data_IF_770371805194
#
_entry.id   IF_770371805194
#
_cell.length_a   1.000
_cell.length_b   1.000
_cell.length_c   1.000
_cell.angle_alpha   90.00
_cell.angle_beta   90.00
_cell.angle_gamma   90.00
#
_symmetry.space_group_name_H-M   'P 1'
#
loop_
_entity.id
_entity.type
_entity.pdbx_description
1 polymer ?
#
# COMPACT_ATOMS: atom_id res chain seq x y z
N UNK A 1 39.73 -24.78 -13.20
CA UNK A 1 39.27 -23.67 -14.00
C UNK A 1 38.14 -23.24 -13.40
N UNK A 2 38.48 -22.01 -12.07
CA UNK A 2 37.31 -21.72 -11.01
C UNK A 2 36.58 -20.90 -12.03
N UNK A 3 35.65 -21.21 -12.45
CA UNK A 3 34.54 -20.52 -12.75
C UNK A 3 33.73 -19.09 -12.29
N UNK A 4 34.25 -18.19 -11.92
CA UNK A 4 33.64 -17.48 -10.89
C UNK A 4 31.78 -16.82 -11.47
N UNK A 5 30.32 -17.13 -10.68
CA UNK A 5 29.42 -17.16 -11.56
C UNK A 5 29.19 -15.34 -10.78
N UNK A 6 28.33 -14.83 -11.40
CA UNK A 6 27.93 -13.79 -10.82
C UNK A 6 26.34 -13.37 -11.39
N UNK A 7 25.90 -12.80 -10.03
CA UNK A 7 23.99 -12.77 -10.37
C UNK A 7 24.20 -11.50 -11.23
N UNK A 8 23.07 -11.35 -11.83
CA UNK A 8 22.49 -9.82 -12.71
C UNK A 8 21.79 -9.51 -11.95
N UNK A 9 21.98 -8.26 -11.13
CA UNK A 9 21.21 -7.65 -10.16
C UNK A 9 19.99 -6.55 -11.23
N UNK A 10 21.19 -6.24 -12.68
CA UNK A 10 20.60 -5.09 -13.35
C UNK A 10 20.27 -4.96 -14.59
N UNK A 11 19.68 -5.33 -15.71
CA UNK A 11 20.29 -5.06 -16.98
C UNK A 11 19.72 -6.48 -17.06
N UNK A 12 18.76 -7.36 -16.74
CA UNK A 12 18.38 -8.97 -17.31
C UNK A 12 17.26 -8.77 -18.50
N UNK A 13 16.43 -7.84 -18.27
CA UNK A 13 15.67 -7.72 -19.70
C UNK A 13 16.80 -7.10 -21.22
N UNK A 14 17.17 -6.37 -20.74
CA UNK A 14 17.90 -6.09 -21.62
C UNK A 14 19.06 -6.68 -22.57
N UNK A 15 19.82 -7.60 -21.47
CA UNK A 15 20.91 -8.78 -22.11
C UNK A 15 19.70 -10.51 -22.47
N UNK A 16 18.44 -10.21 -21.84
CA UNK A 16 17.42 -10.99 -22.96
C UNK A 16 17.21 -10.62 -24.23
N UNK A 17 16.86 -9.85 -24.22
CA UNK A 17 16.24 -9.10 -25.44
C UNK A 17 17.38 -8.76 -26.21
N UNK A 18 18.84 -8.64 -25.64
CA UNK A 18 19.95 -8.42 -26.80
C UNK A 18 20.29 -10.04 -27.77
N UNK A 19 20.15 -10.89 -26.67
CA UNK A 19 20.90 -12.33 -27.03
C UNK A 19 18.85 -12.62 -27.99
N UNK A 20 17.97 -12.78 -27.84
CA UNK A 20 17.08 -13.23 -28.42
C UNK A 20 17.36 -12.36 -30.30
N UNK A 21 17.86 -10.88 -29.96
CA UNK A 21 18.25 -10.26 -31.44
C UNK A 21 19.55 -10.98 -32.22
N UNK A 22 19.90 -10.91 -31.33
CA UNK A 22 21.73 -11.84 -32.10
C UNK A 22 21.30 -13.11 -32.02
N UNK A 23 20.72 -14.05 -31.83
CA UNK A 23 19.83 -14.89 -32.37
C UNK A 23 19.36 -14.99 -33.27
N UNK A 24 17.96 -14.26 -33.66
CA UNK A 24 17.56 -14.24 -34.33
C UNK A 24 18.53 -13.65 -35.99
N UNK A 25 18.95 -12.44 -35.15
CA UNK A 25 20.45 -12.26 -37.03
C UNK A 25 21.45 -13.91 -37.35
N UNK A 26 21.56 -14.39 -36.83
CA UNK A 26 22.07 -16.26 -36.97
C UNK A 26 23.62 -16.25 -35.98
N UNK A 27 23.85 -15.08 -34.92
CA UNK A 27 24.89 -16.01 -34.10
C UNK A 27 24.57 -17.29 -33.47
N UNK A 28 25.89 -17.93 -33.79
CA UNK A 28 26.18 -19.27 -33.65
C UNK A 28 26.34 -19.74 -32.21
N UNK A 29 26.86 -18.36 -31.86
CA UNK A 29 28.34 -18.70 -30.43
C UNK A 29 27.40 -19.32 -29.20
N UNK A 30 27.93 -19.51 -27.88
CA UNK A 30 27.52 -19.97 -26.75
C UNK A 30 26.40 -19.05 -25.95
N UNK A 31 25.20 -19.31 -25.57
CA UNK A 31 24.29 -18.53 -25.30
C UNK A 31 23.57 -18.86 -24.13
N UNK A 32 23.90 -19.00 -22.56
CA UNK A 32 23.97 -19.43 -22.12
C UNK A 32 22.39 -19.07 -21.01
N UNK A 33 22.03 -17.62 -21.61
CA UNK A 33 20.74 -16.82 -21.06
C UNK A 33 19.67 -17.84 -21.59
N UNK A 34 19.76 -18.31 -22.92
CA UNK A 34 18.71 -18.64 -23.50
C UNK A 34 18.38 -20.11 -22.99
N UNK A 35 20.01 -20.83 -22.15
CA UNK A 35 19.06 -22.08 -21.91
C UNK A 35 18.23 -21.92 -20.37
N UNK A 36 18.45 -21.21 -20.14
CA UNK A 36 17.67 -20.77 -18.70
C UNK A 36 16.25 -21.06 -18.68
N UNK A 37 15.39 -21.25 -17.71
CA UNK A 37 14.07 -21.74 -17.23
C UNK A 37 13.84 -20.05 -16.62
N UNK A 38 12.76 -19.78 -17.35
CA UNK A 38 12.10 -18.94 -16.19
C UNK A 38 11.08 -19.02 -15.54
N UNK A 39 11.06 -19.27 -14.10
CA UNK A 39 10.28 -19.77 -13.60
C UNK A 39 8.50 -18.62 -13.62
N UNK A 40 8.71 -17.56 -13.62
CA UNK A 40 7.37 -16.76 -13.86
C UNK A 40 6.98 -16.93 -15.14
N UNK A 41 5.50 -17.00 -14.95
CA UNK A 41 4.67 -17.25 -16.53
C UNK A 41 4.28 -15.91 -17.16
N UNK A 42 4.26 -15.21 -16.27
CA UNK A 42 4.64 -12.89 -17.35
C UNK A 42 5.88 -13.22 -17.63
N UNK A 43 6.93 -13.78 -17.36
CA UNK A 43 8.70 -14.04 -17.95
C UNK A 43 8.62 -14.63 -18.98
N UNK A 44 7.78 -15.61 -19.16
CA UNK A 44 7.87 -16.53 -19.91
C UNK A 44 6.96 -15.79 -21.34
N UNK A 45 5.68 -15.42 -21.10
CA UNK A 45 4.98 -14.92 -21.88
C UNK A 45 5.55 -13.54 -22.68
N UNK A 46 5.95 -12.28 -21.27
CA UNK A 46 6.88 -11.37 -22.30
C UNK A 46 8.03 -11.90 -23.38
N UNK A 47 8.97 -13.18 -22.93
CA UNK A 47 10.05 -13.59 -23.77
C UNK A 47 9.54 -14.21 -25.11
N UNK A 48 8.42 -14.75 -24.74
CA UNK A 48 7.94 -15.47 -26.47
C UNK A 48 7.12 -14.26 -27.23
N UNK A 49 6.33 -12.96 -27.03
CA UNK A 49 6.21 -12.54 -26.86
C UNK A 49 7.34 -11.31 -28.13
N UNK A 50 8.17 -11.12 -27.11
CA UNK A 50 9.26 -10.54 -27.91
C UNK A 50 10.31 -11.25 -28.93
N UNK A 51 10.00 -12.28 -28.23
CA UNK A 51 11.51 -13.55 -29.67
C UNK A 51 10.18 -13.30 -31.16
N UNK A 52 8.60 -13.25 -31.00
CA UNK A 52 7.47 -13.33 -32.27
C UNK A 52 8.03 -11.57 -32.98
N UNK A 53 7.98 -11.35 -31.78
CA UNK A 53 8.14 -9.66 -32.59
C UNK A 53 9.39 -9.32 -33.34
N UNK A 54 10.68 -9.70 -32.68
CA UNK A 54 11.65 -9.84 -32.99
C UNK A 54 11.77 -10.56 -34.80
N UNK A 55 11.09 -11.59 -34.80
CA UNK A 55 11.44 -12.20 -35.46
C UNK A 55 11.00 -11.48 -36.91
N UNK A 56 9.18 -10.83 -36.46
CA UNK A 56 8.39 -10.27 -37.34
C UNK A 56 9.10 -8.72 -38.24
N UNK A 57 10.48 -8.24 -37.48
CA UNK A 57 11.13 -7.26 -37.98
C UNK A 57 11.85 -7.70 -38.18
N UNK A 58 12.88 -8.73 -37.75
CA UNK A 58 14.04 -9.17 -38.91
C UNK A 58 13.55 -9.73 -39.89
N UNK A 59 12.36 -10.35 -40.46
CA UNK A 59 11.86 -10.66 -41.79
C UNK A 59 11.54 -9.20 -42.83
N UNK A 60 11.59 -7.88 -41.70
CA UNK A 60 11.52 -7.01 -43.16
C UNK A 60 12.89 -6.30 -43.08
N UNK A 61 14.00 -6.79 -42.58
CA UNK A 61 15.10 -6.43 -42.77
C UNK A 61 16.19 -7.20 -44.06
N UNK A 62 16.83 -6.68 -44.33
CA UNK A 62 17.19 -7.08 -45.52
C UNK A 62 18.79 -6.65 -45.82
N UNK A 63 19.33 -6.22 -44.37
CA UNK A 63 20.82 -5.81 -44.24
C UNK A 63 21.53 -7.51 -43.54
N UNK A 64 22.09 -7.99 -44.85
CA UNK A 64 22.83 -8.76 -43.52
C UNK A 64 24.43 -8.33 -43.14
N UNK A 65 24.56 -7.58 -42.99
CA UNK A 65 25.63 -6.99 -42.04
C UNK A 65 25.36 -6.25 -40.75
N UNK A 66 23.69 -6.73 -40.25
CA UNK A 66 23.18 -6.35 -39.10
C UNK A 66 24.09 -6.95 -38.10
N UNK A 67 23.98 -8.56 -38.02
CA UNK A 67 24.90 -8.48 -36.79
C UNK A 67 26.73 -8.45 -36.31
N UNK A 68 27.13 -7.99 -37.80
CA UNK A 68 28.62 -7.54 -37.21
C UNK A 68 28.23 -6.08 -37.12
N UNK A 69 27.33 -5.34 -37.18
CA UNK A 69 27.94 -3.74 -36.77
C UNK A 69 27.50 -4.13 -35.49
N UNK A 70 26.41 -4.60 -35.15
CA UNK A 70 26.20 -4.48 -33.55
C UNK A 70 27.35 -5.60 -32.81
N UNK A 71 27.78 -6.32 -32.94
CA UNK A 71 29.11 -6.62 -32.68
C UNK A 71 29.78 -6.00 -31.99
N UNK A 72 30.55 -5.08 -33.28
CA UNK A 72 31.01 -3.93 -33.42
C UNK A 72 30.50 -2.21 -32.86
N UNK A 73 30.11 -2.04 -32.52
CA UNK A 73 29.18 -1.13 -32.10
C UNK A 73 28.71 -1.02 -30.58
N UNK A 74 27.90 -2.45 -30.08
CA UNK A 74 28.17 -2.73 -29.07
C UNK A 74 28.77 -2.32 -27.44
N UNK A 75 28.84 -1.37 -26.63
CA UNK A 75 29.28 -1.21 -25.32
C UNK A 75 28.76 -1.70 -24.10
N UNK A 76 29.22 -2.48 -23.31
CA UNK A 76 28.63 -2.58 -22.22
C UNK A 76 29.64 -2.19 -21.04
N UNK A 77 28.93 -1.23 -20.03
CA UNK A 77 29.22 -0.81 -18.84
C UNK A 77 28.90 -1.63 -17.78
N UNK A 78 29.89 -2.93 -17.37
CA UNK A 78 29.56 -3.43 -16.40
C UNK A 78 30.20 -2.91 -15.02
N UNK A 79 29.30 -2.95 -13.94
CA UNK A 79 29.77 -3.00 -12.59
C UNK A 79 29.55 -4.30 -11.99
N UNK A 80 30.57 -4.57 -11.29
CA UNK A 80 30.86 -6.00 -10.11
C UNK A 80 30.93 -5.17 -9.02
N UNK A 81 30.34 -5.68 -8.23
CA UNK A 81 30.02 -5.77 -6.62
C UNK A 81 30.46 -7.21 -5.69
N UNK A 82 30.81 -6.86 -5.02
CA UNK A 82 31.15 -8.04 -3.73
C UNK A 82 29.78 -8.22 -2.76
N UNK A 83 29.70 -9.61 -3.10
CA UNK A 83 28.35 -9.66 -1.77
C UNK A 83 28.14 -8.98 -0.70
N UNK A 84 29.63 -8.42 0.41
CA UNK A 84 29.33 -7.94 1.10
C UNK A 84 28.50 -6.04 1.06
N UNK A 85 28.72 -5.59 -0.39
CA UNK A 85 28.23 -4.46 -1.14
C UNK A 85 26.81 -4.56 -1.37
N UNK A 86 25.86 -5.44 -1.17
CA UNK A 86 24.26 -5.82 -1.78
C UNK A 86 23.59 -4.46 -1.62
N UNK A 87 23.80 -3.27 -0.15
CA UNK A 87 23.12 -2.29 -0.14
C UNK A 87 23.81 -1.33 -1.27
N UNK A 88 25.13 -1.25 -1.58
CA UNK A 88 24.94 -0.38 -2.76
C UNK A 88 24.76 -0.73 -4.02
N UNK A 89 24.55 -2.11 -4.14
CA UNK A 89 24.39 -2.65 -5.57
C UNK A 89 22.84 -2.13 -5.33
N UNK A 90 21.72 -2.33 -4.13
CA UNK A 90 20.28 -2.03 -4.31
C UNK A 90 19.88 -0.23 -4.42
N UNK A 91 21.17 0.41 -3.78
CA UNK A 91 21.01 1.76 -4.03
C UNK A 91 21.23 2.20 -5.22
N UNK A 92 22.52 1.34 -5.52
CA UNK A 92 22.55 1.49 -7.54
C UNK A 92 21.31 1.74 -8.25
N UNK A 93 20.94 0.62 -8.06
CA UNK A 93 19.66 -0.15 -8.79
C UNK A 93 18.66 1.28 -8.84
N UNK A 94 18.48 1.35 -7.47
CA UNK A 94 17.36 2.16 -7.06
C UNK A 94 17.94 3.56 -7.88
N UNK A 95 18.95 4.36 -8.18
CA UNK A 95 19.22 5.22 -8.15
C UNK A 95 19.63 4.92 -9.87
N UNK A 96 19.37 4.18 -10.79
CA UNK A 96 19.51 4.21 -12.03
C UNK A 96 17.94 4.03 -12.29
N UNK A 97 17.09 3.32 -11.94
CA UNK A 97 16.21 2.82 -12.52
C UNK A 97 15.25 4.20 -12.29
N UNK A 98 15.88 5.57 -11.53
CA UNK A 98 15.06 6.72 -11.66
C UNK A 98 15.31 7.53 -13.15
N UNK A 99 15.92 7.34 -13.94
CA UNK A 99 15.94 7.79 -15.02
C UNK A 99 15.35 7.15 -15.93
N UNK A 100 14.44 6.11 -16.13
CA UNK A 100 13.90 5.52 -16.79
C UNK A 100 12.18 6.00 -16.21
N UNK A 101 11.70 4.67 -16.41
CA UNK A 101 10.60 3.80 -15.68
C UNK A 101 10.65 4.10 -14.00
N UNK A 102 10.71 5.34 -13.28
CA UNK A 102 10.80 4.78 -11.91
C UNK A 102 9.82 4.14 -11.07
N UNK A 103 10.82 3.03 -10.11
CA UNK A 103 10.26 2.00 -9.40
C UNK A 103 9.19 2.64 -8.06
N UNK A 104 8.24 2.13 -8.42
CA UNK A 104 6.79 2.59 -7.38
C UNK A 104 7.42 1.98 -6.02
N UNK A 105 6.70 2.84 -4.82
CA UNK A 105 7.48 2.70 -3.01
C UNK A 105 7.52 1.47 -2.98
N UNK A 106 6.27 -0.06 -3.80
CA UNK A 106 6.11 -1.02 -3.47
C UNK A 106 6.75 -2.32 -3.75
N UNK A 107 7.42 -1.57 -5.10
CA UNK A 107 8.96 -2.38 -5.86
C UNK A 107 9.82 -2.43 -5.03
N UNK A 108 10.06 -0.76 -4.29
CA UNK A 108 11.53 -0.87 -3.83
C UNK A 108 11.22 -1.17 -2.20
N UNK A 109 10.61 -2.04 -2.14
CA UNK A 109 9.62 -2.45 -0.08
C UNK A 109 10.11 -3.80 -0.83
N UNK A 110 9.43 -4.08 -1.60
CA UNK A 110 9.82 -5.71 -2.57
C UNK A 110 11.59 -6.08 -2.10
N UNK A 111 11.95 -5.28 -3.01
CA UNK A 111 13.38 -5.24 -3.21
C UNK A 111 14.28 -5.54 -1.91
N UNK A 112 13.78 -3.85 -0.54
CA UNK A 112 13.95 -3.88 0.26
C UNK A 112 14.39 -4.98 1.23
N UNK A 113 12.89 -5.55 1.63
CA UNK A 113 12.60 -7.11 2.54
C UNK A 113 13.37 -8.26 1.81
N UNK A 114 13.35 -8.34 0.81
CA UNK A 114 14.11 -9.67 0.48
C UNK A 114 15.29 -10.19 0.41
N UNK A 115 16.28 -9.12 0.32
CA UNK A 115 17.61 -9.09 0.75
C UNK A 115 18.04 -9.36 2.60
N UNK A 116 16.72 -9.40 3.31
CA UNK A 116 16.87 -10.03 4.96
C UNK A 116 16.62 -11.67 4.30
N UNK A 117 16.34 -12.22 3.14
CA UNK A 117 16.26 -13.45 3.45
C UNK A 117 17.22 -14.32 3.07
N UNK A 118 17.74 -15.37 4.17
CA UNK A 118 18.88 -16.20 3.81
C UNK A 118 18.64 -17.10 3.03
N UNK A 119 17.43 -17.39 2.69
CA UNK A 119 16.74 -19.25 2.10
C UNK A 119 16.22 -18.41 0.76
N UNK A 120 16.78 -19.03 -0.36
CA UNK A 120 16.53 -18.68 -1.92
C UNK A 120 15.00 -19.21 -1.96
N UNK A 121 14.40 -20.01 -1.52
CA UNK A 121 12.92 -21.02 -1.83
C UNK A 121 12.07 -19.97 -0.91
N UNK A 122 12.68 -19.60 -0.18
CA UNK A 122 11.80 -18.43 1.02
C UNK A 122 11.70 -17.13 -0.20
N UNK A 123 12.45 -16.74 -0.10
CA UNK A 123 12.58 -15.69 -1.09
C UNK A 123 11.74 -15.41 -2.24
N UNK A 124 11.96 -16.81 -3.21
CA UNK A 124 11.01 -17.00 -4.61
C UNK A 124 9.12 -17.15 -4.07
N UNK A 125 9.09 -17.82 -2.95
CA UNK A 125 7.90 -18.14 -2.53
C UNK A 125 7.25 -16.48 -1.98
N UNK A 126 7.58 -15.85 -1.18
CA UNK A 126 7.58 -14.50 -0.68
C UNK A 126 7.47 -13.36 -1.55
N UNK A 127 8.68 -13.65 -3.03
CA UNK A 127 8.17 -12.60 -3.95
C UNK A 127 7.24 -12.82 -5.05
N UNK A 128 6.69 -14.19 -5.33
CA UNK A 128 5.36 -14.24 -5.97
C UNK A 128 4.48 -14.00 -5.43
N UNK A 129 4.24 -14.46 -3.15
CA UNK A 129 3.05 -13.84 -2.83
C UNK A 129 2.61 -12.49 -3.19
N UNK A 130 4.07 -11.71 -3.00
CA UNK A 130 3.64 -10.17 -2.91
C UNK A 130 3.31 -10.24 -4.58
N UNK A 131 3.69 -10.22 -5.70
CA UNK A 131 3.39 -9.91 -6.78
C UNK A 131 1.65 -10.50 -6.77
N UNK A 132 1.15 -11.66 -6.52
CA UNK A 132 -0.29 -11.63 -6.23
C UNK A 132 -1.15 -10.68 -5.53
N UNK A 133 -0.31 -10.19 -4.51
CA UNK A 133 -1.06 -9.05 -3.26
C UNK A 133 -0.95 -8.20 -4.40
N UNK A 134 0.19 -7.64 -4.93
CA UNK A 134 0.00 -6.28 -6.05
C UNK A 134 -1.27 -6.15 -7.19
N UNK A 135 -1.10 -7.57 -7.54
CA UNK A 135 -2.23 -7.69 -8.71
C UNK A 135 -3.51 -7.28 -8.01
N UNK A 136 -4.11 -7.85 -6.65
CA UNK A 136 -5.59 -7.86 -6.35
C UNK A 136 -6.15 -6.29 -5.95
N UNK A 137 -6.91 -6.34 -7.06
CA UNK A 137 -7.62 -4.88 -6.73
C UNK A 137 -9.11 -5.28 -6.32
N UNK A 138 -9.84 -4.18 -5.82
CA UNK A 138 -11.00 -4.10 -5.41
C UNK A 138 -12.21 -4.21 -7.01
N UNK A 139 -13.82 -3.44 -6.77
CA UNK A 139 -14.43 -3.52 -7.77
C UNK A 139 -14.33 -2.81 -8.59
N UNK A 140 -13.45 -1.75 -8.33
CA UNK A 140 -12.79 -0.14 -8.69
C UNK A 140 -11.46 -0.16 -9.37
N UNK A 141 -11.14 -1.31 -9.60
CA UNK A 141 -9.76 -1.47 -9.83
C UNK A 141 -8.33 -0.95 -9.15
N UNK A 142 -8.73 -0.49 -7.25
CA UNK A 142 -8.19 -0.09 -7.09
C UNK A 142 -7.55 -1.31 -5.76
N UNK A 143 -6.12 -0.95 -6.15
CA UNK A 143 -5.27 -2.34 -5.58
C UNK A 143 -5.08 -2.08 -3.87
N UNK A 144 -5.69 -3.66 -3.41
CA UNK A 144 -5.68 -3.51 -1.88
C UNK A 144 -4.25 -3.32 -0.87
N UNK A 145 -3.24 -3.61 -1.89
CA UNK A 145 -1.70 -3.89 -1.43
C UNK A 145 -1.42 -1.79 -0.94
N UNK A 146 -1.98 -1.02 -2.18
CA UNK A 146 -1.84 0.32 -1.75
C UNK A 146 -2.81 0.95 -1.01
N UNK A 147 -3.79 0.46 -0.81
CA UNK A 147 -4.27 1.31 -0.22
C UNK A 147 -3.92 0.90 1.23
N UNK A 148 -4.14 -0.44 1.73
CA UNK A 148 -3.69 -0.82 3.19
C UNK A 148 -2.61 -0.16 3.14
N UNK A 149 -1.22 -0.48 2.98
CA UNK A 149 0.14 0.11 3.17
C UNK A 149 0.19 1.95 2.87
N UNK A 150 -0.48 2.23 1.51
CA UNK A 150 0.25 3.43 1.26
C UNK A 150 -0.84 4.30 1.52
N UNK A 151 -1.75 4.32 2.35
CA UNK A 151 -3.07 5.21 2.56
C UNK A 151 -3.34 4.80 4.23
N UNK A 152 -4.29 3.64 4.61
CA UNK A 152 -4.50 3.40 5.73
C UNK A 152 -3.34 3.60 6.96
N UNK A 153 -2.56 2.59 7.23
CA UNK A 153 -1.56 2.03 7.51
C UNK A 153 -0.32 3.09 8.12
N UNK A 154 -0.18 3.83 6.75
CA UNK A 154 0.57 4.60 6.49
C UNK A 154 -0.14 5.92 7.49
N UNK A 155 -0.94 6.34 7.42
CA UNK A 155 -1.90 7.40 8.11
C UNK A 155 -1.81 7.13 9.47
N UNK A 156 -2.23 6.32 9.71
CA UNK A 156 -2.58 5.89 11.14
C UNK A 156 -0.86 5.31 11.86
N UNK A 157 -0.38 4.95 11.16
CA UNK A 157 1.02 4.90 11.73
C UNK A 157 1.72 6.22 11.86
N UNK A 158 1.78 7.72 11.06
CA UNK A 158 1.82 9.12 11.03
C UNK A 158 1.45 9.47 12.45
N UNK A 159 0.09 9.36 12.26
CA UNK A 159 -0.79 10.22 13.23
C UNK A 159 -0.37 9.62 14.88
N UNK A 160 -0.17 8.26 14.95
CA UNK A 160 0.15 7.71 15.91
C UNK A 160 1.77 8.79 16.52
N UNK A 161 1.94 8.88 16.10
CA UNK A 161 3.22 9.52 16.45
C UNK A 161 3.66 11.30 16.12
N UNK A 162 2.06 11.29 16.18
CA UNK A 162 2.14 13.10 15.59
C UNK A 162 2.39 13.62 14.87
N UNK A 163 3.15 12.69 13.57
CA UNK A 163 3.67 13.75 12.53
C UNK A 163 2.41 14.09 11.56
N UNK A 164 2.68 14.93 10.41
CA UNK A 164 2.17 15.01 9.19
C UNK A 164 2.09 13.78 7.59
N UNK A 165 1.18 13.59 7.25
CA UNK A 165 0.72 12.60 6.13
C UNK A 165 1.45 13.32 4.97
N UNK A 166 2.00 12.60 4.29
CA UNK A 166 3.15 13.03 3.02
C UNK A 166 2.44 11.94 2.54
N UNK A 167 1.88 11.00 2.24
CA UNK A 167 1.28 9.08 1.81
C UNK A 167 1.34 10.02 -0.15
N UNK A 168 1.09 10.89 -0.80
CA UNK A 168 1.08 11.39 -1.98
C UNK A 168 2.74 11.68 -2.85
N UNK A 169 3.83 11.63 -1.85
CA UNK A 169 5.42 12.07 -2.20
C UNK A 169 5.84 10.83 -2.16
N UNK A 170 6.45 10.95 -3.43
CA UNK A 170 7.55 9.83 -3.69
C UNK A 170 8.31 9.30 -2.74
N UNK A 171 8.26 7.90 -2.15
CA UNK A 171 9.27 7.48 -1.51
C UNK A 171 9.06 7.65 -0.05
N UNK A 172 7.76 8.15 0.00
CA UNK A 172 7.15 8.62 1.65
C UNK A 172 6.95 7.07 2.23
N UNK A 173 6.16 6.16 1.39
CA UNK A 173 5.48 4.63 1.87
C UNK A 173 6.97 3.88 2.06
N UNK A 174 7.88 3.95 0.98
CA UNK A 174 9.41 3.57 1.52
C UNK A 174 9.51 3.89 2.54
N UNK A 175 9.90 4.82 2.69
CA UNK A 175 10.65 5.14 4.11
C UNK A 175 9.97 5.19 5.13
N UNK A 176 9.01 4.60 5.67
CA UNK A 176 7.85 4.70 6.72
C UNK A 176 7.94 2.92 6.66
N UNK A 177 7.96 2.20 5.33
CA UNK A 177 8.02 0.33 6.01
C UNK A 177 9.17 0.13 5.62
N UNK A 178 10.46 0.54 5.23
CA UNK A 178 11.98 0.23 4.79
C UNK A 178 12.39 0.09 5.93
N UNK A 179 12.32 0.64 7.50
CA UNK A 179 13.26 0.80 8.56
C UNK A 179 13.47 -0.34 9.41
N UNK A 180 13.60 -1.57 8.96
CA UNK A 180 13.94 -2.14 10.28
C UNK A 180 15.21 -3.12 9.12
N UNK A 181 16.31 -2.85 10.36
CA UNK A 181 17.37 -4.28 10.37
C UNK A 181 16.75 -5.41 11.57
N UNK A 182 17.14 -6.30 11.47
CA UNK A 182 16.73 -7.66 11.83
C UNK A 182 17.15 -7.27 13.98
N UNK A 183 16.36 -7.18 14.49
CA UNK A 183 16.56 -6.38 15.97
C UNK A 183 15.96 -7.62 16.77
N UNK A 184 16.79 -8.41 17.80
CA UNK A 184 16.20 -9.30 18.60
C UNK A 184 15.05 -8.47 19.84
N UNK A 185 15.22 -7.26 19.83
CA UNK A 185 14.23 -6.27 20.78
C UNK A 185 12.94 -6.18 19.65
N UNK A 186 12.71 -6.61 18.49
CA UNK A 186 11.48 -6.48 17.93
C UNK A 186 10.74 -7.86 18.09
N UNK A 187 9.16 -8.16 18.37
CA UNK A 187 8.67 -9.27 18.40
C UNK A 187 8.23 -9.98 17.61
N UNK A 188 8.46 -11.27 17.65
CA UNK A 188 7.92 -11.99 16.06
C UNK A 188 6.41 -11.21 16.41
N UNK A 189 6.14 -11.27 14.65
CA UNK A 189 5.03 -10.93 14.48
C UNK A 189 3.68 -12.26 14.77
N UNK A 190 2.88 -10.93 15.58
CA UNK A 190 1.70 -12.38 15.92
C UNK A 190 0.78 -11.34 16.46
N UNK A 191 -0.52 -12.00 16.93
CA UNK A 191 -2.06 -11.22 17.28
C UNK A 191 -1.49 -10.37 17.83
N UNK A 192 -0.06 -10.22 18.80
CA UNK A 192 0.21 -8.78 19.83
C UNK A 192 0.37 -8.00 19.53
N UNK A 193 1.19 -8.05 17.77
CA UNK A 193 1.82 -7.01 17.28
C UNK A 193 0.97 -5.82 16.85
N UNK A 194 1.37 -4.59 17.51
CA UNK A 194 0.56 -3.21 17.11
C UNK A 194 0.81 -3.05 15.59
N UNK A 195 -0.07 -2.35 14.91
CA UNK A 195 0.55 -1.71 13.10
C UNK A 195 1.41 -0.69 13.26
N UNK A 196 1.82 -0.11 14.60
CA UNK A 196 2.73 1.02 14.46
C UNK A 196 4.06 0.44 15.01
N UNK A 197 4.55 -0.58 15.21
CA UNK A 197 5.75 -0.96 16.05
C UNK A 197 6.84 -0.98 15.10
N UNK A 198 7.84 -1.01 15.36
CA UNK A 198 8.71 -1.41 14.49
C UNK A 198 8.81 -2.75 13.72
N UNK A 199 8.95 -2.37 12.14
CA UNK A 199 8.93 -4.11 11.50
C UNK A 199 9.88 -4.45 11.23
N UNK A 200 10.00 -5.70 11.30
CA UNK A 200 11.63 -6.75 10.78
C UNK A 200 11.80 -6.50 9.43
N UNK A 201 12.70 -6.44 8.87
CA UNK A 201 13.11 -6.84 7.59
C UNK A 201 12.77 -7.95 7.04
N UNK A 202 12.13 -8.85 5.78
CA UNK A 202 11.93 -10.18 5.36
C UNK A 202 10.99 -10.25 6.06
N UNK A 203 10.99 -12.01 6.21
CA UNK A 203 9.88 -12.61 6.69
C UNK A 203 8.37 -11.82 7.37
N UNK A 204 8.87 -10.99 8.26
CA UNK A 204 8.03 -10.65 9.52
C UNK A 204 7.86 -9.11 8.66
N UNK A 205 7.92 -8.63 7.72
CA UNK A 205 7.51 -7.27 6.79
C UNK A 205 6.39 -8.25 5.59
N UNK A 206 6.65 -9.06 5.15
CA UNK A 206 5.86 -9.82 4.34
C UNK A 206 4.51 -10.08 4.85
N UNK A 207 4.81 -11.02 6.24
CA UNK A 207 3.50 -11.56 7.30
C UNK A 207 2.71 -10.18 7.60
N UNK A 208 3.84 -8.96 7.88
CA UNK A 208 2.87 -7.86 8.38
C UNK A 208 1.60 -7.52 7.20
N UNK A 209 2.35 -7.11 6.12
CA UNK A 209 1.58 -6.98 4.85
C UNK A 209 0.29 -7.81 4.40
N UNK A 210 0.92 -9.32 4.48
CA UNK A 210 -0.35 -10.17 4.07
C UNK A 210 -1.58 -9.93 4.65
N UNK A 211 -1.42 -9.72 6.21
CA UNK A 211 -2.47 -10.00 7.38
C UNK A 211 -3.37 -8.35 7.55
N UNK A 212 -2.52 -7.51 7.37
CA UNK A 212 -2.87 -6.14 7.04
C UNK A 212 -3.90 -6.09 5.72
N UNK A 213 -3.53 -6.69 4.45
CA UNK A 213 -4.14 -6.47 3.42
C UNK A 213 -5.32 -7.53 3.67
N UNK A 214 -5.39 -8.51 4.35
CA UNK A 214 -6.68 -9.37 4.50
C UNK A 214 -7.31 -8.88 5.39
N UNK A 215 -7.05 -8.27 6.47
CA UNK A 215 -8.16 -7.40 7.37
C UNK A 215 -8.67 -6.27 6.47
N UNK A 216 -8.00 -5.59 5.58
CA UNK A 216 -8.24 -4.63 4.84
C UNK A 216 -9.63 -5.17 3.77
N UNK A 217 -9.34 -6.14 3.57
CA UNK A 217 -10.24 -6.92 2.28
C UNK A 217 -11.93 -7.02 3.30
N UNK A 218 -11.50 -7.65 4.64
CA UNK A 218 -12.60 -7.96 5.73
C UNK A 218 -13.17 -6.64 5.37
N UNK A 219 -12.42 -6.15 5.98
CA UNK A 219 -13.15 -4.98 6.50
C UNK A 219 -13.72 -3.55 5.78
N UNK A 220 -13.31 -3.41 4.21
CA UNK A 220 -14.62 -2.71 3.67
C UNK A 220 -15.69 -3.44 3.22
N UNK A 221 -15.60 -4.81 3.40
CA UNK A 221 -16.74 -5.19 3.12
C UNK A 221 -17.95 -5.38 4.18
N UNK A 222 -17.39 -4.23 5.22
CA UNK A 222 -18.51 -4.49 5.92
C UNK A 222 -19.36 -3.03 6.05
N UNK A 223 -20.65 -3.61 6.58
CA UNK A 223 -21.86 -2.38 5.89
C UNK A 223 -21.95 -1.47 6.78
N UNK A 224 -20.84 -1.07 7.58
CA UNK A 224 -20.65 0.32 7.97
C UNK A 224 -19.96 1.20 6.89
N UNK A 225 -18.62 0.72 6.36
CA UNK A 225 -17.82 1.36 5.29
C UNK A 225 -18.34 1.35 4.14
N UNK A 226 -19.42 0.37 3.92
CA UNK A 226 -20.32 0.43 2.74
C UNK A 226 -21.13 1.64 2.42
N UNK A 227 -21.58 1.53 3.76
CA UNK A 227 -22.63 2.86 4.17
C UNK A 227 -21.75 4.36 4.13
N UNK A 228 -20.73 4.14 4.81
CA UNK A 228 -19.83 5.57 4.41
C UNK A 228 -19.62 5.99 3.10
N UNK A 229 -19.11 5.23 2.45
CA UNK A 229 -18.20 5.26 0.95
C UNK A 229 -19.76 5.30 0.08
N UNK A 230 -20.86 4.98 0.34
CA UNK A 230 -21.87 5.02 -0.46
C UNK A 230 -22.48 6.50 -0.33
N UNK A 231 -22.77 7.03 0.62
CA UNK A 231 -23.24 8.29 1.08
C UNK A 231 -22.54 8.98 1.14
N UNK A 232 -21.52 9.25 0.96
CA UNK A 232 -19.93 10.69 1.34
C UNK A 232 -19.19 10.53 -0.21
N UNK A 233 -19.34 9.61 -1.11
CA UNK A 233 -18.69 9.68 -2.16
C UNK A 233 -18.60 11.16 -2.97
N UNK A 234 -19.78 12.07 -2.90
CA UNK A 234 -20.33 13.38 -3.66
C UNK A 234 -19.38 14.48 -3.48
N UNK A 235 -19.03 15.47 -3.99
CA UNK A 235 -18.62 16.80 -3.79
C UNK A 235 -17.22 16.51 -3.05
N UNK A 236 -16.87 17.37 -2.06
CA UNK A 236 -15.56 17.45 -0.90
C UNK A 236 -16.06 16.49 -0.05
N UNK A 237 -17.09 15.54 -0.07
CA UNK A 237 -17.34 14.97 1.52
C UNK A 237 -16.88 13.41 1.35
N UNK A 238 -16.44 12.97 0.20
CA UNK A 238 -15.04 12.07 0.03
C UNK A 238 -13.96 12.30 0.54
N UNK A 239 -13.53 13.52 1.17
CA UNK A 239 -12.37 13.71 1.97
C UNK A 239 -12.40 13.37 3.18
N UNK A 240 -13.73 13.52 3.77
CA UNK A 240 -13.97 12.98 5.28
C UNK A 240 -14.49 11.64 4.82
N UNK A 241 -14.84 10.83 4.07
CA UNK A 241 -15.05 9.64 4.47
C UNK A 241 -13.64 8.76 4.19
N UNK A 242 -12.90 9.21 3.45
CA UNK A 242 -11.58 8.77 3.28
C UNK A 242 -10.35 8.79 4.26
N UNK A 243 -10.70 9.55 5.42
CA UNK A 243 -10.10 10.00 6.71
C UNK A 243 -10.71 9.37 7.45
N UNK A 244 -12.00 9.20 7.72
CA UNK A 244 -12.78 8.41 8.56
C UNK A 244 -12.57 7.16 8.54
N UNK A 245 -12.75 6.28 7.25
CA UNK A 245 -11.99 5.11 6.73
C UNK A 245 -10.74 4.84 7.59
N UNK A 246 -9.99 5.83 6.99
CA UNK A 246 -8.46 5.40 8.05
C UNK A 246 -8.76 4.78 9.00
N UNK A 247 -9.48 5.83 9.93
CA UNK A 247 -9.70 5.99 11.62
C UNK A 247 -10.44 4.53 11.99
N UNK A 248 -11.52 4.53 11.16
CA UNK A 248 -12.40 3.25 11.55
C UNK A 248 -11.58 1.91 11.11
N UNK A 249 -10.76 1.71 10.35
CA UNK A 249 -9.34 0.40 10.06
C UNK A 249 -8.73 0.37 10.70
N UNK A 250 -8.09 1.48 11.93
CA UNK A 250 -7.33 1.75 13.01
C UNK A 250 -8.10 1.13 14.07
N UNK A 251 -9.56 1.42 14.33
CA UNK A 251 -10.25 0.91 15.39
C UNK A 251 -10.93 -0.65 14.92
N UNK A 252 -10.85 -1.31 13.50
CA UNK A 252 -11.80 -2.76 13.17
C UNK A 252 -9.80 -3.40 13.35
N UNK A 253 -8.44 -3.05 13.19
CA UNK A 253 -6.92 -4.00 13.38
C UNK A 253 -7.93 -4.16 14.84
N UNK A 254 -8.10 -3.42 15.65
CA UNK A 254 -7.86 -3.93 17.33
C UNK A 254 -9.14 -4.60 17.88
N UNK A 255 -10.26 -4.06 17.06
CA UNK A 255 -11.15 -4.63 17.94
C UNK A 255 -12.59 -5.39 16.86
N UNK A 256 -11.52 -5.79 15.73
CA UNK A 256 -12.71 -6.20 14.40
C UNK A 256 -14.09 -5.62 14.32
N UNK A 257 -15.17 -6.68 14.37
CA UNK A 257 -16.88 -6.40 14.41
C UNK A 257 -17.15 -5.54 15.58
N UNK A 258 -16.94 -5.71 16.35
CA UNK A 258 -17.28 -5.54 18.09
C UNK A 258 -17.63 -3.64 18.17
N UNK A 259 -18.80 -3.41 17.78
CA UNK A 259 -19.50 -2.71 18.64
C UNK A 259 -19.21 -1.50 16.94
N UNK A 260 -19.06 -1.76 15.74
CA UNK A 260 -18.84 -1.11 14.83
C UNK A 260 -19.24 0.20 14.32
N UNK A 261 -20.73 -0.18 14.40
CA UNK A 261 -21.53 1.18 13.57
C UNK A 261 -21.51 2.17 15.05
N UNK A 262 -20.99 1.64 16.30
CA UNK A 262 -21.19 3.07 17.24
C UNK A 262 -19.68 3.54 17.52
N UNK A 263 -18.43 2.77 17.12
CA UNK A 263 -17.60 3.54 16.68
C UNK A 263 -17.16 4.38 15.68
N UNK A 264 -18.17 3.87 14.53
CA UNK A 264 -18.18 4.49 13.23
C UNK A 264 -19.60 6.43 13.65
N UNK A 265 -20.09 6.08 14.55
CA UNK A 265 -21.20 7.01 14.83
C UNK A 265 -19.67 8.01 15.82
N UNK A 266 -19.30 7.68 16.23
CA UNK A 266 -18.20 8.04 17.11
C UNK A 266 -17.34 9.00 16.70
N UNK A 267 -16.52 8.56 15.65
CA UNK A 267 -15.31 8.71 14.83
C UNK A 267 -15.83 9.61 14.12
N UNK A 268 -16.82 9.35 12.93
CA UNK A 268 -17.76 10.24 12.14
C UNK A 268 -18.01 11.61 12.63
N UNK A 269 -18.72 11.46 13.95
CA UNK A 269 -19.23 12.41 14.52
C UNK A 269 -17.98 13.68 15.02
N UNK A 270 -17.08 12.96 15.90
CA UNK A 270 -15.85 13.89 16.48
C UNK A 270 -15.28 14.88 14.83
N UNK A 271 -15.17 13.99 13.55
CA UNK A 271 -14.89 14.48 12.58
C UNK A 271 -15.54 15.59 11.41
N UNK A 272 -17.25 15.58 11.89
CA UNK A 272 -17.82 16.49 11.20
C UNK A 272 -17.99 17.72 12.39
N UNK A 273 -17.17 17.60 13.30
CA UNK A 273 -17.36 19.13 13.81
C UNK A 273 -16.21 19.66 13.37
N UNK A 274 -15.34 19.20 12.46
CA UNK A 274 -14.50 20.25 11.67
C UNK A 274 -14.82 20.67 10.77
N UNK A 275 -16.11 19.68 9.76
CA UNK A 275 -16.75 20.07 8.43
C UNK A 275 -17.70 21.43 9.12
N UNK A 276 -18.35 21.21 10.26
CA UNK A 276 -19.35 22.53 10.58
C UNK A 276 -18.72 23.41 10.99
N UNK A 277 -17.42 23.30 11.53
CA UNK A 277 -16.69 24.67 11.95
C UNK A 277 -15.94 25.33 10.61
N UNK A 278 -15.21 24.74 9.52
CA UNK A 278 -14.32 24.38 8.62
C UNK A 278 -15.70 24.99 7.43
N UNK A 279 -14.64 26.65 7.03
CA UNK A 279 -15.43 27.08 5.47
C UNK A 279 -15.49 26.50 4.28
N UNK A 280 -13.91 25.51 4.16
CA UNK A 280 -13.28 24.58 3.05
C UNK A 280 -13.25 23.59 3.71
N UNK A 281 -13.27 22.36 2.88
CA UNK A 281 -13.22 21.32 3.07
C UNK A 281 -11.67 21.01 1.85
N UNK A 282 -10.66 21.55 2.80
CA UNK A 282 -9.08 20.95 2.27
C UNK A 282 -8.73 20.22 3.07
N UNK A 283 -8.04 19.17 2.01
CA UNK A 283 -8.11 17.77 2.18
C UNK A 283 -6.66 17.38 3.61
N UNK A 284 -5.75 18.63 4.04
CA UNK A 284 -4.34 18.97 3.74
C UNK A 284 -5.36 19.05 5.68
N UNK A 285 -5.85 19.84 5.76
CA UNK A 285 -7.03 20.58 7.32
C UNK A 285 -7.32 19.20 7.83
N UNK A 286 -8.21 18.45 7.10
CA UNK A 286 -9.08 17.37 7.36
C UNK A 286 -7.80 16.35 8.32
N UNK A 287 -6.57 16.09 6.93
CA UNK A 287 -5.96 14.97 8.02
C UNK A 287 -5.33 15.64 8.95
N UNK A 288 -5.07 16.93 9.42
CA UNK A 288 -4.16 17.42 10.09
C UNK A 288 -5.28 17.90 11.41
N UNK A 289 -6.49 17.62 11.51
CA UNK A 289 -7.59 17.78 11.93
C UNK A 289 -7.96 15.64 12.78
N UNK A 290 -7.60 14.94 12.27
CA UNK A 290 -7.73 13.81 12.65
C UNK A 290 -6.07 13.08 13.62
N UNK A 291 -5.12 14.13 12.79
CA UNK A 291 -4.28 13.51 13.53
C UNK A 291 -4.27 14.29 14.88
N UNK A 292 -4.92 15.73 15.04
CA UNK A 292 -5.18 16.32 16.47
C UNK A 292 -5.99 15.89 17.23
N UNK A 293 -7.04 15.14 16.70
CA UNK A 293 -8.34 14.49 17.35
C UNK A 293 -8.25 13.69 18.82
N UNK A 294 -7.16 12.93 18.52
CA UNK A 294 -7.01 12.13 19.30
C UNK A 294 -7.68 10.64 19.24
N UNK A 295 -8.58 10.45 18.27
CA UNK A 295 -9.15 9.38 18.05
C UNK A 295 -8.23 7.93 17.61
N UNK A 296 -7.07 8.19 16.99
CA UNK A 296 -6.96 7.02 17.22
C UNK A 296 -5.60 6.96 18.47
N UNK A 297 -5.59 7.35 19.93
CA UNK A 297 -4.79 7.37 20.70
C UNK A 297 -5.82 6.75 21.49
N UNK A 298 -7.01 7.53 21.66
CA UNK A 298 -8.17 6.41 22.43
C UNK A 298 -8.24 5.24 21.74
N UNK A 299 -8.69 5.19 20.56
CA UNK A 299 -8.19 3.33 19.97
C UNK A 299 -7.12 2.44 20.56
N UNK A 300 -6.17 3.25 20.27
CA UNK A 300 -4.97 2.49 21.15
C UNK A 300 -4.87 2.28 22.49
N UNK A 301 -5.20 3.26 23.36
CA UNK A 301 -5.07 2.87 24.84
C UNK A 301 -6.82 2.35 25.24
N UNK A 302 -7.82 1.88 24.53
CA UNK A 302 -8.82 1.23 24.96
C UNK A 302 -8.38 -0.14 25.28
N UNK A 303 -9.20 -0.32 26.45
CA UNK A 303 -8.58 -2.32 26.77
C UNK A 303 -9.30 -2.99 26.13
N UNK A 304 -11.12 -2.43 25.81
CA UNK A 304 -11.88 -2.84 24.98
C UNK A 304 -12.60 -1.43 24.31
N UNK A 305 -13.69 -2.09 23.23
CA UNK A 305 -14.41 -1.25 22.74
C UNK A 305 -15.45 -0.18 23.59
N UNK A 306 -16.10 -0.92 24.57
CA UNK A 306 -16.80 -0.42 25.06
C UNK A 306 -15.87 0.61 26.17
N UNK A 307 -14.75 0.95 26.59
CA UNK A 307 -13.92 1.67 26.78
C UNK A 307 -13.38 3.07 25.74
N UNK A 308 -13.11 2.72 24.93
CA UNK A 308 -12.99 3.76 23.66
C UNK A 308 -14.41 4.57 23.20
N UNK A 309 -15.59 4.03 22.97
CA UNK A 309 -16.93 4.43 23.35
C UNK A 309 -17.14 5.34 24.49
N UNK A 310 -16.87 5.10 25.94
CA UNK A 310 -17.12 5.85 26.52
C UNK A 310 -16.33 6.72 26.56
N UNK A 311 -14.99 6.96 26.42
CA UNK A 311 -14.27 8.05 25.93
C UNK A 311 -14.01 9.50 24.76
N UNK A 312 -14.79 8.41 23.90
CA UNK A 312 -15.02 9.05 22.53
C UNK A 312 -16.65 9.99 22.64
N UNK A 313 -17.12 9.59 23.47
CA UNK A 313 -18.70 10.23 23.44
C UNK A 313 -18.50 11.48 23.67
N UNK A 314 -18.00 12.02 24.99
CA UNK A 314 -17.64 13.77 25.54
C UNK A 314 -17.33 14.55 24.14
N UNK A 315 -16.84 14.38 23.30
CA UNK A 315 -16.01 14.84 21.75
C UNK A 315 -17.06 14.95 21.12
N UNK A 316 -18.09 14.59 20.98
CA UNK A 316 -19.22 14.63 19.95
C UNK A 316 -19.89 15.27 20.27
N UNK A 317 -19.88 16.63 19.27
CA UNK A 317 -20.19 18.00 20.03
C UNK A 317 -20.85 18.69 18.91
N UNK A 318 -22.11 17.99 18.02
CA UNK A 318 -22.73 18.69 16.81
C UNK A 318 -23.75 19.58 17.39
N UNK A 319 -24.23 19.56 18.51
CA UNK A 319 -25.18 19.92 19.13
C UNK A 319 -24.68 21.56 19.00
N UNK A 320 -25.38 22.84 18.20
CA UNK A 320 -24.34 24.14 18.77
C UNK A 320 -23.49 24.39 17.64
N UNK A 321 -23.22 23.96 17.12
CA UNK A 321 -22.40 23.96 15.60
C UNK A 321 -23.33 24.45 14.25
N UNK A 322 -23.12 25.69 13.29
CA UNK A 322 -23.19 26.00 12.32
C UNK A 322 -23.27 24.99 10.98
N UNK A 323 -24.39 24.34 11.06
CA UNK A 323 -24.49 23.00 10.17
C UNK A 323 -25.66 23.76 9.04
N UNK A 324 -25.89 25.07 8.65
CA UNK A 324 -26.41 25.77 7.67
C UNK A 324 -25.67 26.16 6.36
N UNK A 325 -26.61 26.02 5.55
CA UNK A 325 -25.35 26.29 4.00
C UNK A 325 -25.40 25.31 3.23
N UNK A 326 -25.90 24.89 2.04
CA UNK A 326 -25.79 23.92 1.34
C UNK A 326 -24.90 22.79 1.49
N UNK A 327 -23.85 23.01 1.45
CA UNK A 327 -22.58 21.96 1.38
C UNK A 327 -22.43 21.02 3.18
N UNK A 328 -23.07 21.73 4.06
CA UNK A 328 -22.46 21.29 5.41
C UNK A 328 -23.81 20.83 5.87
N UNK A 329 -25.11 21.37 5.53
CA UNK A 329 -26.86 20.46 5.79
C UNK A 329 -26.55 19.14 4.86
N UNK A 330 -26.04 18.94 3.72
CA UNK A 330 -25.87 18.01 2.81
C UNK A 330 -25.11 17.02 3.50
N UNK A 331 -24.12 17.06 4.21
CA UNK A 331 -23.12 16.56 5.27
C UNK A 331 -23.87 16.04 6.04
N UNK A 332 -24.55 16.60 6.72
CA UNK A 332 -25.42 16.33 7.73
C UNK A 332 -26.31 15.43 7.57
N UNK A 333 -27.07 15.74 6.25
CA UNK A 333 -27.87 14.67 5.59
C UNK A 333 -27.13 13.41 5.54
N UNK A 334 -26.10 13.15 5.02
CA UNK A 334 -25.62 12.21 4.28
C UNK A 334 -25.29 11.23 5.73
N UNK A 335 -24.73 12.01 6.96
CA UNK A 335 -24.29 11.06 8.46
C UNK A 335 -25.78 10.56 8.89
N UNK A 336 -26.86 11.83 8.78
CA UNK A 336 -28.44 11.34 9.09
C UNK A 336 -28.40 9.63 8.55
N UNK A 337 -28.31 9.67 7.34
CA UNK A 337 -28.94 8.59 6.59
C UNK A 337 -27.74 7.31 6.66
N UNK A 338 -26.79 7.62 6.91
CA UNK A 338 -25.66 6.74 7.38
C UNK A 338 -26.40 6.09 8.58
N UNK A 339 -27.00 6.66 9.69
CA UNK A 339 -27.30 6.18 10.97
C UNK A 339 -28.28 5.76 10.88
N UNK A 340 -29.11 6.30 10.31
CA UNK A 340 -30.39 6.17 9.88
C UNK A 340 -30.39 4.20 9.85
N UNK A 341 -29.93 4.21 8.40
CA UNK A 341 -29.78 2.80 7.97
C UNK A 341 -28.65 1.70 8.79
N UNK A 342 -28.21 2.17 9.31
CA UNK A 342 -27.40 1.29 10.44
C UNK A 342 -28.30 1.01 11.80
N UNK A 343 -28.96 -0.18 12.06
CA UNK A 343 -30.42 -0.78 13.14
C UNK A 343 -29.02 -2.10 13.85
N UNK A 344 -27.67 -1.63 13.79
CA UNK A 344 -26.97 -2.77 14.69
C UNK A 344 -26.52 -1.74 15.95
N UNK A 345 -26.57 -1.04 16.38
CA UNK A 345 -26.23 -0.38 17.20
C UNK A 345 -27.18 -0.62 18.70
N UNK A 346 -25.83 -1.31 19.73
CA UNK A 346 -26.33 -2.19 20.98
C UNK A 346 -26.38 -1.21 22.31
N UNK A 347 -25.43 -0.49 22.58
CA UNK A 347 -24.86 1.02 23.56
C UNK A 347 -25.93 1.96 23.37
N UNK A 348 -26.85 1.74 24.76
CA UNK A 348 -28.10 2.74 24.66
C UNK A 348 -27.77 4.12 24.88
N UNK A 349 -26.11 4.67 25.37
CA UNK A 349 -25.62 5.49 25.26
C UNK A 349 -25.86 6.32 24.12
N UNK A 350 -25.29 5.69 23.26
CA UNK A 350 -25.09 5.87 21.82
C UNK A 350 -26.17 5.88 21.11
N UNK A 351 -26.90 5.19 21.66
CA UNK A 351 -28.44 5.24 20.97
C UNK A 351 -28.88 6.59 21.84
N UNK A 352 -29.51 6.68 22.63
CA UNK A 352 -29.97 8.23 22.95
C UNK A 352 -29.25 9.42 22.39
N UNK A 353 -27.77 9.26 22.28
CA UNK A 353 -26.92 10.69 21.48
C UNK A 353 -27.28 10.65 19.88
N UNK A 354 -27.02 9.47 19.53
CA UNK A 354 -27.79 9.77 17.89
C UNK A 354 -29.07 9.88 17.51
N UNK A 355 -30.14 9.43 18.73
CA UNK A 355 -31.12 10.31 18.46
C UNK A 355 -30.86 11.40 18.65
N UNK A 356 -30.57 12.12 19.73
CA UNK A 356 -30.81 13.68 19.82
C UNK A 356 -29.97 14.48 18.86
N UNK A 357 -28.72 13.42 18.09
CA UNK A 357 -28.10 14.79 17.31
C UNK A 357 -28.59 14.13 15.93
N UNK A 358 -29.44 13.71 15.71
CA UNK A 358 -29.60 13.10 14.06
C UNK A 358 -31.27 12.56 13.91
N UNK A 359 -31.81 12.45 15.22
CA UNK A 359 -33.18 11.61 15.39
C UNK A 359 -34.12 13.16 14.51
N UNK A 360 -35.56 12.40 14.62
CA UNK A 360 -36.41 13.60 13.88
C UNK A 360 -36.45 14.62 14.53
#
# INVERSE_FOLDING_TARGET
NDCTLYNIIDGQQRLVTLTLIMRELGYTGQMPLLKQKFISKDARLHVANNKALIRTLNQRNTDTTMLERLSHHLIFSVLILNESNLDLAYTFFSNQNSKGVSLSDYDLLKAHHLRYLNIEDQAEHLAMRWNDLSLECDNNGDSYLTHTLGVHLFRLRKWMRKHNVEEFQPRKVKEEFSAARIMSSIPAFGEKFYFYEKIQGGSHFFAYTSIFVDKYKEFIRTRQIQLLRNHLQWESHWKYADIIESLMFGYFIKFGHQYLSEALFCIAGIMAQHRYSATRAIFYKIREFAKDSEIIMMIDQASSPTFFLAEAIPYIRISGLEQEGDIKERFYRCLRRIFCELNDFSDKTIIEKRNNEYGE
#
